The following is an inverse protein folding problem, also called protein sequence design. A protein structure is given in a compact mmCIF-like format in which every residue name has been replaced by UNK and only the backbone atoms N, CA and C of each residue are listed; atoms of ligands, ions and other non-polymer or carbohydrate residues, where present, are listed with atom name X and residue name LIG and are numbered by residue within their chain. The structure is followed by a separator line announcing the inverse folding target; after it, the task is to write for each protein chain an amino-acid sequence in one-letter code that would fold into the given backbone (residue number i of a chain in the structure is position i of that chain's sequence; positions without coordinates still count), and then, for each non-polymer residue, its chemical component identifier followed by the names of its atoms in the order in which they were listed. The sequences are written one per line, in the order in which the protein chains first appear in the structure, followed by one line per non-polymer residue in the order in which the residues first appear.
data_IF_068906117607
#
_entry.id   IF_068906117607
#
_cell.length_a   1.000
_cell.length_b   1.000
_cell.length_c   1.000
_cell.angle_alpha   90.00
_cell.angle_beta   90.00
_cell.angle_gamma   90.00
#
_symmetry.space_group_name_H-M   'P 1'
#
loop_
_entity.id
_entity.type
_entity.pdbx_description
1 polymer ?
#
# COMPACT_ATOMS: atom_id res chain seq x y z
N UNK A 1 -12.08 -15.63 -14.63
CA UNK A 1 -13.31 -16.23 -12.85
C UNK A 1 -12.50 -14.95 -11.98
N UNK A 2 -13.37 -14.72 -11.52
CA UNK A 2 -12.51 -13.83 -10.28
C UNK A 2 -12.97 -14.28 -9.16
N UNK A 3 -12.37 -14.95 -8.20
CA UNK A 3 -12.96 -15.39 -6.78
C UNK A 3 -13.49 -14.69 -6.09
N UNK A 4 -14.22 -14.80 -5.19
CA UNK A 4 -15.36 -13.89 -3.95
C UNK A 4 -14.26 -13.91 -2.88
N UNK A 5 -12.92 -13.22 -2.75
CA UNK A 5 -12.80 -13.05 -1.64
C UNK A 5 -12.49 -11.17 -1.72
N UNK A 6 -13.16 -10.50 -0.97
CA UNK A 6 -13.71 -9.15 -0.74
C UNK A 6 -12.03 -8.72 -0.67
N UNK A 7 -11.82 -7.41 -1.72
CA UNK A 7 -10.97 -7.13 -0.69
C UNK A 7 -10.57 -5.80 0.07
N UNK A 8 -10.17 -6.42 1.04
CA UNK A 8 -10.31 -5.28 2.18
C UNK A 8 -9.52 -4.64 2.37
N UNK A 9 -9.83 -3.04 1.46
CA UNK A 9 -9.36 -1.87 0.86
C UNK A 9 -9.31 -1.37 2.43
N UNK A 10 -7.72 -0.57 2.46
CA UNK A 10 -7.44 0.09 3.97
C UNK A 10 -8.19 1.92 3.83
N UNK A 11 -9.08 1.68 3.16
CA UNK A 11 -9.64 3.27 2.74
C UNK A 11 -11.42 3.08 2.64
N UNK A 12 -11.97 1.68 2.87
CA UNK A 12 -13.12 2.10 2.43
C UNK A 12 -14.04 1.65 4.37
N UNK A 13 -13.50 3.01 5.05
CA UNK A 13 -14.33 3.33 5.95
C UNK A 13 -15.72 3.64 5.53
N UNK A 14 -17.07 3.18 6.03
CA UNK A 14 -18.26 3.55 6.12
C UNK A 14 -18.39 5.10 5.40
N UNK A 15 -18.58 5.99 4.23
CA UNK A 15 -18.48 7.07 3.87
C UNK A 15 -20.41 7.62 3.72
N UNK A 16 -20.71 7.83 4.81
CA UNK A 16 -21.86 8.29 5.00
C UNK A 16 -22.43 9.69 4.13
N UNK A 17 -23.28 9.34 3.37
CA UNK A 17 -23.78 10.31 2.53
C UNK A 17 -23.89 11.95 2.36
N UNK A 18 -23.49 12.05 3.94
CA UNK A 18 -23.32 14.15 4.26
C UNK A 18 -21.54 14.11 3.49
N UNK A 19 -21.01 13.64 3.12
CA UNK A 19 -19.37 13.89 2.43
C UNK A 19 -19.85 14.47 1.65
N UNK A 20 -18.47 15.41 1.33
CA UNK A 20 -18.43 16.20 -0.14
C UNK A 20 -17.67 15.35 -1.05
N UNK A 21 -18.29 14.82 -1.61
CA UNK A 21 -17.57 13.36 -2.56
C UNK A 21 -16.84 14.61 -3.65
N UNK A 22 -15.50 14.76 -3.29
CA UNK A 22 -14.55 15.11 -4.73
C UNK A 22 -15.20 14.18 -5.95
N UNK A 23 -15.90 15.54 -6.91
CA UNK A 23 -16.25 15.33 -8.07
C UNK A 23 -15.45 15.11 -9.38
N UNK A 24 -14.30 14.87 -8.67
CA UNK A 24 -12.97 14.23 -9.33
C UNK A 24 -12.90 12.91 -10.02
N UNK A 25 -13.45 12.08 -10.65
CA UNK A 25 -13.97 11.04 -11.05
C UNK A 25 -12.70 9.45 -10.24
N UNK A 26 -11.52 10.20 -9.69
CA UNK A 26 -10.20 9.75 -9.33
C UNK A 26 -10.76 9.17 -7.92
N UNK A 27 -9.93 8.91 -6.87
CA UNK A 27 -9.87 8.45 -5.30
C UNK A 27 -7.98 7.94 -5.22
N UNK A 28 -7.89 8.03 -4.22
CA UNK A 28 -6.61 7.67 -3.90
C UNK A 28 -6.59 6.41 -2.91
N UNK A 29 -6.12 5.70 -3.32
CA UNK A 29 -6.09 4.04 -2.53
C UNK A 29 -4.59 3.53 -2.29
N UNK A 30 -4.29 2.99 -1.15
CA UNK A 30 -3.42 2.76 -0.73
C UNK A 30 -3.58 0.86 -0.28
N UNK A 31 -2.95 0.34 -0.34
CA UNK A 31 -2.85 -1.37 -0.30
C UNK A 31 -2.02 -1.90 -1.30
N UNK A 32 -1.48 -3.11 -0.92
CA UNK A 32 -0.59 -4.33 -1.22
C UNK A 32 -2.08 -4.52 -3.35
N UNK A 33 -3.28 -4.35 -3.25
CA UNK A 33 -4.50 -4.44 -4.00
C UNK A 33 -4.26 -3.04 -5.14
N UNK A 34 -3.65 -2.56 -4.72
CA UNK A 34 -3.03 -1.13 -5.35
C UNK A 34 -1.67 -1.45 -6.24
N UNK A 35 -0.78 -2.03 -5.74
CA UNK A 35 0.30 -2.35 -6.23
C UNK A 35 0.18 -3.53 -7.38
N UNK A 36 -0.69 -4.46 -6.77
CA UNK A 36 -1.37 -5.96 -7.90
C UNK A 36 -1.35 -5.30 -9.23
N UNK A 37 -1.94 -4.52 -9.43
CA UNK A 37 -2.10 -4.15 -11.12
C UNK A 37 -1.22 -2.90 -11.81
N UNK A 38 -0.55 -2.68 -11.15
CA UNK A 38 1.15 -2.33 -11.58
C UNK A 38 1.72 -3.19 -11.74
N UNK A 39 2.39 -4.47 -11.71
CA UNK A 39 2.88 -5.54 -12.06
C UNK A 39 2.03 -6.04 -13.21
N UNK A 40 0.38 -6.30 -13.06
CA UNK A 40 0.09 -6.56 -14.12
C UNK A 40 0.02 -6.26 -15.72
N UNK A 41 0.36 -4.63 -15.59
CA UNK A 41 0.60 -3.64 -16.46
C UNK A 41 2.11 -4.35 -16.85
N UNK A 42 3.21 -4.44 -16.09
CA UNK A 42 4.31 -4.33 -16.59
C UNK A 42 4.28 -5.90 -17.36
N UNK A 43 4.05 -7.11 -16.48
CA UNK A 43 4.00 -8.48 -17.42
C UNK A 43 3.20 -8.14 -18.38
N UNK A 44 2.08 -7.55 -18.57
CA UNK A 44 1.43 -7.31 -19.99
C UNK A 44 2.46 -6.60 -20.96
N UNK A 45 3.24 -5.55 -20.51
CA UNK A 45 4.22 -4.86 -21.40
C UNK A 45 5.43 -5.82 -22.24
N UNK A 46 5.93 -6.69 -20.69
CA UNK A 46 7.21 -7.50 -20.71
C UNK A 46 6.24 -8.72 -21.77
N UNK A 47 5.27 -9.18 -22.04
CA UNK A 47 4.58 -10.47 -22.85
C UNK A 47 4.72 -9.24 -24.22
N UNK A 48 4.14 -8.66 -24.32
CA UNK A 48 3.78 -8.18 -25.80
C UNK A 48 5.74 -7.86 -26.62
N UNK A 49 6.77 -7.65 -25.62
CA UNK A 49 7.73 -7.48 -26.29
C UNK A 49 8.48 -9.07 -26.23
N UNK A 50 7.95 -10.07 -25.57
CA UNK A 50 8.61 -11.49 -25.80
C UNK A 50 7.65 -12.28 -25.81
N UNK A 51 6.22 -12.57 -26.73
CA UNK A 51 5.13 -12.89 -26.98
C UNK A 51 5.18 -14.66 -26.65
N UNK A 52 6.53 -15.05 -26.78
CA UNK A 52 7.17 -16.48 -26.57
C UNK A 52 7.03 -17.24 -25.10
N UNK A 53 7.57 -15.84 -24.36
CA UNK A 53 7.91 -16.29 -22.70
C UNK A 53 6.76 -16.92 -21.93
N UNK A 54 6.88 -17.63 -21.42
CA UNK A 54 5.67 -18.10 -20.14
C UNK A 54 6.17 -17.16 -19.19
N UNK A 55 4.84 -17.68 -18.56
CA UNK A 55 4.15 -16.75 -17.00
C UNK A 55 5.26 -16.98 -15.87
N UNK A 56 6.16 -18.08 -16.16
CA UNK A 56 7.19 -17.79 -14.50
C UNK A 56 8.69 -17.47 -15.32
N UNK A 57 8.48 -16.89 -16.78
CA UNK A 57 9.86 -16.38 -17.52
C UNK A 57 9.50 -14.86 -17.53
N UNK A 58 8.16 -14.13 -17.49
CA UNK A 58 7.81 -13.14 -17.07
C UNK A 58 8.14 -12.45 -15.78
N UNK A 59 7.55 -13.96 -14.65
CA UNK A 59 8.11 -13.35 -13.31
C UNK A 59 9.28 -13.45 -13.14
N UNK A 60 9.90 -14.02 -13.57
CA UNK A 60 11.66 -14.64 -13.15
C UNK A 60 11.85 -13.08 -13.75
N UNK A 61 12.00 -12.54 -14.70
CA UNK A 61 12.27 -11.87 -15.53
C UNK A 61 12.30 -9.81 -14.55
N UNK A 62 10.95 -9.60 -14.22
CA UNK A 62 10.60 -8.56 -13.03
C UNK A 62 11.48 -9.02 -11.44
N UNK A 63 11.50 -10.37 -11.16
CA UNK A 63 12.15 -10.46 -10.00
C UNK A 63 13.74 -10.03 -9.82
N UNK A 64 14.36 -10.79 -10.96
CA UNK A 64 15.63 -11.02 -11.19
C UNK A 64 16.57 -9.32 -11.32
N UNK A 65 15.23 -8.29 -11.96
CA UNK A 65 15.48 -7.35 -12.71
C UNK A 65 15.50 -6.05 -11.00
N UNK A 66 14.80 -6.82 -10.34
CA UNK A 66 14.01 -5.54 -9.32
C UNK A 66 16.00 -4.84 -8.48
N UNK A 67 15.09 -4.01 -7.73
CA UNK A 67 16.19 -2.87 -6.75
C UNK A 67 15.85 -3.39 -5.53
N UNK A 68 17.22 -3.22 -5.06
CA UNK A 68 16.75 -3.37 -3.45
C UNK A 68 17.32 -1.56 -2.93
N UNK A 69 17.35 -0.90 -3.59
CA UNK A 69 17.51 0.42 -3.50
C UNK A 69 17.01 1.50 -3.26
N UNK A 70 16.73 2.16 -2.76
CA UNK A 70 15.61 3.54 -3.17
C UNK A 70 16.02 4.47 -3.88
N UNK A 71 15.41 5.90 -4.26
CA UNK A 71 16.03 6.63 -5.14
C UNK A 71 17.36 7.35 -5.59
N UNK A 72 17.52 7.33 -3.61
CA UNK A 72 19.49 7.89 -3.43
C UNK A 72 20.08 6.86 -3.53
N UNK A 73 19.76 5.81 -3.97
CA UNK A 73 20.85 4.42 -3.87
C UNK A 73 20.93 3.99 -2.15
N UNK A 74 20.04 4.41 -1.49
CA UNK A 74 20.40 3.80 -0.24
C UNK A 74 19.52 2.63 0.39
N UNK A 75 19.57 1.59 0.93
CA UNK A 75 18.35 0.38 0.64
C UNK A 75 17.31 1.11 1.01
N UNK A 76 16.19 0.21 0.88
CA UNK A 76 14.77 0.45 1.06
C UNK A 76 14.54 -0.10 2.36
N UNK A 77 14.22 1.15 3.17
CA UNK A 77 14.22 0.95 4.74
C UNK A 77 12.97 0.51 4.73
N UNK A 78 12.39 -0.12 5.98
CA UNK A 78 11.13 -0.35 6.89
C UNK A 78 10.97 0.64 7.29
N UNK A 79 9.09 0.43 7.90
CA UNK A 79 9.16 1.24 8.89
C UNK A 79 9.27 1.57 10.41
N UNK A 80 10.64 0.85 10.96
CA UNK A 80 11.45 0.85 11.93
C UNK A 80 12.84 1.74 11.60
N UNK A 81 12.87 2.35 10.19
CA UNK A 81 13.69 2.58 9.50
C UNK A 81 15.07 1.77 9.37
N UNK A 82 14.88 0.42 9.34
CA UNK A 82 15.80 -1.10 9.01
C UNK A 82 15.70 -0.89 7.95
N UNK A 83 16.89 -1.56 6.81
CA UNK A 83 16.92 -1.95 5.59
C UNK A 83 15.70 -3.37 5.82
N UNK A 84 14.88 -2.74 4.92
CA UNK A 84 13.40 -3.57 4.64
C UNK A 84 14.45 -5.13 4.13
N UNK A 85 13.90 -6.36 4.72
CA UNK A 85 13.92 -7.85 4.14
C UNK A 85 13.43 -8.21 3.05
N UNK A 86 14.11 -9.93 2.60
CA UNK A 86 13.48 -10.23 1.56
C UNK A 86 12.06 -10.66 2.16
N UNK A 87 11.69 -11.12 3.27
CA UNK A 87 10.14 -10.80 4.03
C UNK A 87 9.54 -9.85 3.83
N UNK A 88 9.80 -8.99 3.26
CA UNK A 88 9.07 -7.43 3.19
C UNK A 88 8.71 -7.00 1.99
N UNK A 89 9.80 -7.40 1.51
CA UNK A 89 9.95 -6.80 -0.47
C UNK A 89 10.54 -7.74 -1.37
N UNK A 90 10.19 -9.20 -0.86
CA UNK A 90 10.69 -10.20 -2.15
C UNK A 90 11.85 -10.07 -2.21
N UNK A 91 12.17 -9.88 -4.00
CA UNK A 91 13.51 -9.40 -4.90
C UNK A 91 13.93 -8.23 -4.26
N UNK A 92 12.48 -6.99 -4.18
CA UNK A 92 13.42 -5.56 -4.35
C UNK A 92 11.73 -5.31 -4.84
N UNK A 93 11.96 -3.90 -5.18
CA UNK A 93 11.28 -3.09 -5.72
C UNK A 93 11.67 -3.21 -7.20
N UNK A 94 10.30 -3.21 -7.72
CA UNK A 94 10.43 -3.49 -9.50
C UNK A 94 10.78 -2.57 -10.60
N UNK A 95 11.77 -2.50 -11.44
CA UNK A 95 12.10 -1.89 -12.56
C UNK A 95 11.56 -2.32 -13.72
N UNK A 96 10.25 -1.87 -14.40
CA UNK A 96 10.23 -2.47 -15.32
C UNK A 96 10.69 -1.91 -17.16
N UNK A 97 11.96 -0.71 -16.58
CA UNK A 97 12.42 -0.84 -17.88
C UNK A 97 13.80 -2.20 -17.85
N UNK A 98 14.41 -2.49 -17.02
CA UNK A 98 15.10 -3.54 -16.84
C UNK A 98 14.20 -4.66 -17.02
N UNK A 99 13.25 -5.05 -16.63
CA UNK A 99 12.46 -6.42 -16.79
C UNK A 99 12.33 -6.93 -18.67
N UNK A 100 12.51 -5.77 -19.30
CA UNK A 100 12.01 -5.90 -21.08
C UNK A 100 13.55 -6.44 -21.30
N UNK A 101 14.90 -6.28 -20.49
CA UNK A 101 16.36 -6.96 -20.81
C UNK A 101 16.90 -7.75 -19.91
N UNK A 102 16.22 -8.92 -18.77
CA UNK A 102 17.11 -9.28 -18.06
C UNK A 102 18.39 -10.19 -18.11
N UNK A 103 18.36 -10.33 -19.58
CA UNK A 103 19.45 -11.32 -19.72
C UNK A 103 19.20 -12.73 -19.96
N UNK A 104 19.34 -13.50 -18.33
CA UNK A 104 18.92 -14.58 -17.87
C UNK A 104 17.12 -14.73 -17.26
N UNK A 105 16.93 -15.38 -17.82
CA UNK A 105 15.08 -15.81 -16.63
C UNK A 105 15.41 -17.17 -16.51
N UNK A 106 14.69 -17.08 -15.46
CA UNK A 106 14.35 -19.23 -15.09
C UNK A 106 12.90 -18.97 -15.04
N UNK A 107 12.96 -20.35 -15.90
CA UNK A 107 11.35 -20.51 -16.75
C UNK A 107 11.25 -21.80 -15.88
N UNK A 108 10.21 -22.03 -15.98
CA UNK A 108 9.58 -23.11 -15.11
C UNK A 108 8.24 -24.08 -15.96
N UNK A 109 8.34 -25.45 -16.10
CA UNK A 109 7.46 -25.90 -16.74
C UNK A 109 6.35 -26.52 -15.75
N UNK A 110 5.03 -26.42 -16.70
CA UNK A 110 3.86 -26.57 -15.93
C UNK A 110 3.59 -28.35 -15.43
N UNK A 111 4.49 -29.29 -15.79
CA UNK A 111 5.05 -29.86 -14.99
C UNK A 111 6.02 -30.16 -13.85
N UNK A 112 6.53 -29.09 -13.87
CA UNK A 112 7.58 -28.90 -12.24
C UNK A 112 6.28 -28.50 -11.14
N UNK A 113 5.63 -27.84 -11.65
CA UNK A 113 4.71 -27.48 -10.69
C UNK A 113 3.68 -28.78 -9.96
N UNK A 114 3.57 -29.10 -11.27
CA UNK A 114 2.52 -30.71 -10.63
C UNK A 114 3.83 -31.57 -10.05
N UNK A 115 4.96 -31.63 -10.00
CA UNK A 115 6.10 -32.55 -9.41
C UNK A 115 6.17 -31.99 -7.37
N UNK A 116 5.81 -30.22 -7.56
CA UNK A 116 5.45 -29.79 -6.44
C UNK A 116 4.31 -30.04 -5.69
N UNK A 117 3.50 -30.25 -6.51
CA UNK A 117 1.96 -30.07 -5.94
C UNK A 117 1.90 -31.80 -5.67
N UNK A 118 2.31 -32.57 -6.00
CA UNK A 118 2.23 -34.07 -5.64
C UNK A 118 3.47 -34.47 -4.86
N UNK A 119 4.53 -33.83 -4.63
CA UNK A 119 5.31 -33.39 -3.21
C UNK A 119 4.84 -33.12 -1.85
N UNK A 120 4.13 -31.81 -2.33
CA UNK A 120 3.11 -31.44 -0.82
C UNK A 120 1.61 -32.19 -0.68
N UNK A 121 1.38 -33.65 -1.43
CA UNK A 121 0.85 -34.22 -0.89
C UNK A 121 -0.33 -33.80 -2.03
N UNK A 122 -0.98 -33.02 -2.27
CA UNK A 122 -2.22 -32.63 -3.32
C UNK A 122 -3.05 -34.02 -3.66
N UNK A 123 -4.15 -34.06 -4.04
CA UNK A 123 -4.62 -35.14 -4.60
C UNK A 123 -4.64 -35.08 -6.42
N UNK A 124 -4.45 -36.04 -7.05
CA UNK A 124 -4.47 -35.89 -8.98
C UNK A 124 -6.04 -34.95 -9.19
N UNK A 125 -6.65 -35.51 -8.22
CA UNK A 125 -8.01 -33.65 -8.90
C UNK A 125 -7.72 -32.47 -8.87
N UNK A 126 -7.25 -32.40 -7.50
CA UNK A 126 -7.05 -30.58 -6.96
C UNK A 126 -5.71 -30.30 -7.89
N UNK A 127 -4.52 -31.50 -8.21
CA UNK A 127 -3.80 -30.73 -9.35
C UNK A 127 -4.17 -30.61 -10.54
N UNK A 128 -5.22 -31.48 -11.21
CA UNK A 128 -5.63 -31.42 -12.22
C UNK A 128 -6.06 -30.08 -12.40
N UNK A 129 -7.33 -29.55 -11.36
CA UNK A 129 -7.91 -28.89 -11.70
C UNK A 129 -7.07 -27.23 -11.27
N UNK A 130 -6.15 -27.23 -10.75
CA UNK A 130 -5.05 -26.19 -10.73
C UNK A 130 -4.55 -26.04 -12.13
N UNK A 131 -4.05 -27.01 -12.46
CA UNK A 131 -2.99 -26.86 -13.67
C UNK A 131 -3.86 -26.71 -15.02
N UNK A 132 -5.09 -27.17 -15.18
CA UNK A 132 -5.63 -26.86 -16.44
C UNK A 132 -6.34 -25.42 -16.14
N UNK A 133 -6.31 -24.37 -15.29
CA UNK A 133 -7.13 -23.05 -15.11
C UNK A 133 -6.36 -22.99 -15.34
N UNK A 134 -4.44 -22.50 -15.40
CA UNK A 134 -3.72 -22.11 -15.37
C UNK A 134 -2.93 -21.75 -17.01
N UNK A 135 -3.53 -23.00 -18.18
CA UNK A 135 -3.11 -22.37 -19.59
C UNK A 135 -2.37 -21.44 -20.11
N UNK A 136 -1.25 -20.95 -19.65
CA UNK A 136 -0.44 -19.65 -20.24
C UNK A 136 -0.84 -18.22 -18.68
N UNK A 137 -1.54 -18.37 -18.30
CA UNK A 137 -1.98 -17.01 -17.38
C UNK A 137 -1.06 -16.92 -16.78
N UNK A 138 -0.35 -15.71 -16.62
CA UNK A 138 -0.15 -14.71 -15.76
C UNK A 138 -0.92 -14.45 -14.45
N UNK A 139 -0.43 -14.47 -13.36
CA UNK A 139 -1.05 -14.09 -12.16
C UNK A 139 -0.53 -13.42 -11.38
N UNK A 140 -0.99 -11.75 -11.02
CA UNK A 140 -0.29 -11.27 -10.07
C UNK A 140 -1.19 -11.28 -9.10
N UNK A 141 -1.36 -11.53 -7.41
CA UNK A 141 -1.98 -11.38 -6.49
C UNK A 141 -1.26 -10.21 -5.09
N UNK A 142 -2.03 -9.44 -4.38
CA UNK A 142 -1.54 -8.89 -3.75
C UNK A 142 -0.92 -9.73 -2.60
N UNK A 143 -0.01 -9.46 -1.62
CA UNK A 143 0.55 -10.34 -0.23
C UNK A 143 -0.26 -9.85 0.88
N UNK A 144 -1.08 -8.88 0.86
CA UNK A 144 -2.26 -8.47 2.08
C UNK A 144 -2.03 -7.25 2.38
N UNK A 145 -2.91 -7.00 3.46
CA UNK A 145 -2.51 -5.43 4.14
C UNK A 145 -2.54 -6.20 5.68
N UNK A 146 -1.64 -7.13 6.36
CA UNK A 146 -1.82 -7.26 7.50
C UNK A 146 -0.60 -7.23 8.42
N UNK A 147 0.01 -6.59 7.61
CA UNK A 147 1.53 -6.83 8.13
C UNK A 147 1.08 -5.35 9.71
N UNK A 148 2.66 -5.09 10.71
CA UNK A 148 4.05 -5.53 10.19
C UNK A 148 4.52 -6.48 10.71
N UNK A 149 3.51 -7.77 11.13
CA UNK A 149 3.87 -9.13 11.66
C UNK A 149 4.20 -10.09 10.56
N UNK A 150 5.44 -10.64 11.04
CA UNK A 150 5.68 -11.81 9.90
C UNK A 150 4.85 -12.51 9.87
N UNK A 151 4.93 -13.46 8.97
CA UNK A 151 3.62 -14.61 8.91
C UNK A 151 2.23 -14.26 8.44
N UNK A 152 2.15 -13.19 7.63
CA UNK A 152 1.03 -12.57 7.42
C UNK A 152 0.74 -12.04 5.93
N UNK A 153 1.68 -13.25 5.02
CA UNK A 153 1.48 -13.46 3.60
C UNK A 153 0.27 -14.09 3.10
N UNK A 154 -0.40 -13.62 2.21
CA UNK A 154 -1.46 -13.95 1.44
C UNK A 154 -1.06 -14.64 0.04
N UNK A 155 -1.84 -15.59 -0.62
CA UNK A 155 -1.48 -15.31 -1.75
C UNK A 155 -0.11 -15.77 -2.50
N UNK A 156 0.12 -17.21 -1.23
CA UNK A 156 1.86 -17.67 -1.97
C UNK A 156 2.06 -18.67 -2.68
N UNK A 157 1.25 -18.74 -3.00
CA UNK A 157 1.33 -20.09 -4.35
C UNK A 157 2.48 -19.72 -5.21
N UNK A 158 3.15 -20.76 -5.87
CA UNK A 158 4.71 -20.53 -6.50
C UNK A 158 4.17 -19.69 -7.71
N UNK A 159 3.42 -20.15 -8.57
CA UNK A 159 3.27 -19.30 -9.75
C UNK A 159 2.20 -18.26 -9.68
N UNK A 160 2.25 -17.65 -8.48
CA UNK A 160 1.49 -15.99 -8.32
C UNK A 160 2.75 -15.32 -8.11
N UNK A 161 2.83 -14.47 -9.16
CA UNK A 161 3.83 -13.34 -8.49
C UNK A 161 3.09 -12.52 -7.59
N UNK A 162 3.46 -12.71 -6.08
CA UNK A 162 2.97 -11.88 -4.86
C UNK A 162 3.40 -10.61 -4.70
N UNK A 163 2.85 -9.74 -4.50
CA UNK A 163 3.12 -8.14 -4.61
C UNK A 163 3.01 -7.73 -3.42
N UNK A 164 4.38 -7.05 -2.82
CA UNK A 164 4.07 -6.00 -1.73
C UNK A 164 3.81 -4.81 -1.76
N UNK A 165 3.39 -3.87 -0.85
CA UNK A 165 3.09 -2.30 -1.35
C UNK A 165 4.82 -1.68 -0.71
N UNK A 166 5.01 -0.36 -1.79
CA UNK A 166 6.12 0.32 -1.04
C UNK A 166 5.74 1.62 -1.65
N UNK A 167 6.30 2.52 -1.09
CA UNK A 167 5.83 4.09 -1.33
C UNK A 167 6.77 4.36 -2.63
N UNK A 168 5.84 5.53 -3.13
CA UNK A 168 6.31 5.71 -4.11
C UNK A 168 7.06 7.58 -3.93
N UNK A 169 8.00 7.97 -4.96
CA UNK A 169 8.45 9.50 -5.22
C UNK A 169 7.11 10.31 -5.47
N UNK A 170 6.20 10.17 -6.10
CA UNK A 170 4.80 10.94 -6.52
C UNK A 170 3.97 11.20 -5.25
N UNK A 171 4.25 12.51 -4.59
CA UNK A 171 3.36 12.99 -3.68
C UNK A 171 1.89 13.70 -3.97
N UNK A 172 0.92 13.86 -3.70
CA UNK A 172 -0.27 15.33 -3.79
C UNK A 172 0.27 15.78 -2.69
N UNK A 173 1.22 16.88 -2.83
CA UNK A 173 1.71 17.81 -1.97
C UNK A 173 0.60 18.83 -1.21
N UNK A 174 0.56 18.85 -0.44
CA UNK A 174 -0.71 19.86 0.90
C UNK A 174 0.32 20.42 1.54
N UNK A 175 0.81 21.87 1.40
CA UNK A 175 1.55 22.52 2.45
C UNK A 175 0.71 23.20 3.12
N UNK A 176 1.62 23.31 4.99
CA UNK A 176 0.44 23.88 5.83
C UNK A 176 1.93 25.02 5.82
N UNK A 177 1.54 26.35 6.25
CA UNK A 177 2.66 27.29 7.04
C UNK A 177 1.74 27.62 8.02
N UNK A 178 2.58 27.87 9.16
CA UNK A 178 2.06 28.04 10.29
C UNK A 178 2.24 29.80 10.27
N UNK A 179 2.11 30.49 11.52
CA UNK A 179 2.23 31.64 11.87
C UNK A 179 3.57 32.12 12.04
N UNK A 180 4.16 31.36 12.53
CA UNK A 180 5.99 31.54 12.53
C UNK A 180 6.96 31.22 11.70
N UNK A 181 5.86 31.15 10.26
CA UNK A 181 7.21 31.33 9.20
C UNK A 181 7.06 29.70 8.81
N UNK A 182 7.05 28.67 9.90
CA UNK A 182 7.47 27.63 9.59
C UNK A 182 6.18 26.95 8.60
N UNK A 183 7.02 25.91 7.23
CA UNK A 183 6.52 25.45 6.30
C UNK A 183 6.26 23.81 6.38
N UNK A 184 5.41 22.74 6.65
CA UNK A 184 5.52 21.84 7.01
C UNK A 184 4.72 20.96 5.32
N UNK A 185 5.62 20.13 4.30
CA UNK A 185 5.33 19.50 3.46
C UNK A 185 4.63 18.20 4.06
N UNK A 186 3.20 18.44 3.41
CA UNK A 186 1.95 17.07 3.46
C UNK A 186 1.53 16.75 2.27
N UNK A 187 0.74 15.72 2.93
CA UNK A 187 -0.10 14.85 1.62
C UNK A 187 -1.80 14.95 1.85
N UNK A 188 -2.04 15.05 0.60
CA UNK A 188 -3.59 15.09 0.48
C UNK A 188 -4.08 14.67 -0.65
N UNK A 189 -5.33 13.93 -1.11
CA UNK A 189 -6.15 14.12 -1.89
C UNK A 189 -7.12 14.91 -2.13
N UNK A 190 -7.54 15.46 -0.61
CA UNK A 190 -8.49 16.22 -1.04
C UNK A 190 -7.83 17.95 -0.80
N UNK A 191 -8.56 18.78 -2.53
CA UNK A 191 -7.34 19.88 -2.43
C UNK A 191 -8.49 20.98 -3.29
N UNK A 192 -9.18 21.04 -2.07
CA UNK A 192 -10.26 22.69 -2.96
C UNK A 192 -9.28 23.94 -2.99
N UNK A 193 -10.05 24.16 -4.46
CA UNK A 193 -9.22 25.45 -5.13
C UNK A 193 -9.18 26.41 -4.53
N UNK A 194 -10.02 27.24 -3.39
CA UNK A 194 -9.94 28.35 -2.61
C UNK A 194 -9.81 28.01 -1.13
N UNK A 195 -8.65 27.71 -0.72
CA UNK A 195 -8.65 27.02 0.54
C UNK A 195 -7.04 27.62 1.11
N UNK A 196 -7.62 28.71 1.44
CA UNK A 196 -6.20 29.69 2.54
C UNK A 196 -7.69 29.33 3.94
N UNK A 197 -7.38 28.92 4.13
CA UNK A 197 -7.46 29.22 6.03
C UNK A 197 -7.17 30.49 6.53
N UNK A 198 -6.75 31.46 6.14
CA UNK A 198 -6.36 32.92 6.97
C UNK A 198 -6.92 31.86 8.59
N UNK A 199 -5.79 31.14 9.02
CA UNK A 199 -6.25 30.55 10.32
C UNK A 199 -6.22 31.25 11.73
N UNK A 200 -6.35 32.74 11.59
CA UNK A 200 -6.32 33.78 12.54
C UNK A 200 -7.10 33.21 13.76
N UNK A 201 -8.14 32.69 13.96
CA UNK A 201 -8.85 32.67 15.46
C UNK A 201 -8.68 31.30 15.78
N UNK A 202 -7.92 30.52 15.19
CA UNK A 202 -7.72 28.99 15.76
C UNK A 202 -6.68 28.58 17.37
N UNK A 203 -7.11 28.56 18.23
CA UNK A 203 -5.92 28.39 19.53
C UNK A 203 -6.05 26.86 19.15
N UNK A 204 -4.43 26.52 18.97
CA UNK A 204 -4.01 25.28 19.09
C UNK A 204 -4.91 24.31 20.00
N UNK A 205 -6.20 23.26 19.92
CA UNK A 205 -6.10 22.07 20.78
C UNK A 205 -5.03 21.32 20.98
N UNK A 206 -4.98 21.15 22.03
CA UNK A 206 -3.51 20.29 21.79
C UNK A 206 -3.23 19.17 21.33
N UNK A 207 -4.64 18.07 21.20
CA UNK A 207 -4.52 16.98 20.50
C UNK A 207 -6.46 16.19 20.35
N UNK A 208 -6.71 16.15 18.69
CA UNK A 208 -7.46 15.18 18.40
C UNK A 208 -7.16 14.30 18.49
N UNK A 209 -7.55 13.52 20.05
CA UNK A 209 -7.07 11.82 19.94
C UNK A 209 -7.96 10.88 19.38
N UNK A 210 -7.67 10.57 18.33
CA UNK A 210 -8.47 9.66 17.32
C UNK A 210 -7.79 7.94 17.68
N UNK A 211 -8.28 6.98 17.92
CA UNK A 211 -8.18 5.56 18.07
C UNK A 211 -9.18 5.19 19.38
N UNK A 212 -9.54 5.34 20.63
CA UNK A 212 -10.44 5.04 21.36
C UNK A 212 -11.50 5.67 21.34
N UNK A 213 -12.66 5.02 20.28
CA UNK A 213 -14.26 5.51 20.71
C UNK A 213 -14.38 5.59 22.08
N UNK A 214 -15.22 6.34 22.43
CA UNK A 214 -16.29 6.60 23.34
C UNK A 214 -15.71 7.39 24.62
N UNK A 215 -14.26 7.14 25.11
CA UNK A 215 -14.42 7.90 26.49
C UNK A 215 -13.86 8.88 26.68
N UNK A 216 -13.66 9.56 26.05
CA UNK A 216 -12.74 11.15 25.99
C UNK A 216 -13.76 12.20 25.11
N UNK A 217 -15.46 12.00 25.20
CA UNK A 217 -16.52 12.24 24.61
C UNK A 217 -16.62 13.61 25.02
N UNK A 218 -16.70 14.23 26.22
CA UNK A 218 -17.05 15.05 27.25
C UNK A 218 -16.65 16.54 26.94
N UNK A 219 -15.61 16.59 25.44
CA UNK A 219 -15.14 18.40 25.62
C UNK A 219 -14.77 18.45 23.93
N UNK A 220 -15.73 17.75 23.24
CA UNK A 220 -15.37 18.49 22.15
C UNK A 220 -16.25 19.66 21.12
N UNK A 221 -16.85 20.09 22.40
CA UNK A 221 -17.68 21.54 21.92
C UNK A 221 -16.68 22.64 21.64
N UNK A 222 -15.07 22.15 21.80
CA UNK A 222 -14.29 22.99 21.71
C UNK A 222 -13.36 23.24 20.40
N UNK A 223 -14.18 22.19 19.31
CA UNK A 223 -13.01 22.27 18.33
C UNK A 223 -13.51 22.71 16.66
N UNK A 224 -15.19 23.87 17.54
CA UNK A 224 -16.19 24.15 16.21
C UNK A 224 -15.38 25.10 15.84
N UNK A 225 -15.20 25.29 14.70
CA UNK A 225 -14.38 26.32 14.11
C UNK A 225 -12.90 26.98 14.00
N UNK A 226 -12.51 25.05 14.47
CA UNK A 226 -10.76 25.39 14.56
C UNK A 226 -10.22 24.25 13.69
N UNK A 227 -8.98 24.13 13.69
CA UNK A 227 -8.14 22.92 13.00
C UNK A 227 -7.35 22.26 14.37
N UNK A 228 -6.49 21.06 14.23
CA UNK A 228 -6.43 20.61 15.21
C UNK A 228 -5.52 19.27 14.40
N UNK A 229 -4.72 18.66 15.38
CA UNK A 229 -4.01 17.56 15.15
C UNK A 229 -3.96 16.32 15.51
N UNK A 230 -3.54 15.41 14.89
CA UNK A 230 -3.34 13.94 15.38
C UNK A 230 -2.51 13.01 14.71
N UNK A 231 -2.16 11.90 15.79
CA UNK A 231 -1.72 10.77 15.01
C UNK A 231 -2.37 9.77 14.27
N UNK A 232 -2.08 9.15 13.53
CA UNK A 232 -3.16 7.87 12.78
C UNK A 232 -3.28 6.70 13.30
N UNK A 233 -1.88 6.62 14.07
CA UNK A 233 -1.51 5.10 15.00
C UNK A 233 -2.47 3.94 14.31
N UNK A 234 -2.20 3.41 13.10
CA UNK A 234 -2.80 2.59 12.32
C UNK A 234 -4.58 2.17 12.11
N UNK A 235 -4.94 3.54 12.48
CA UNK A 235 -6.33 4.06 12.21
C UNK A 235 -6.28 5.23 10.77
N UNK A 236 -7.68 4.68 10.17
CA UNK A 236 -7.65 5.49 8.51
C UNK A 236 -7.53 6.96 9.02
N UNK A 237 -6.95 7.84 8.21
CA UNK A 237 -7.30 9.30 8.39
C UNK A 237 -8.69 9.65 7.81
N UNK A 238 -9.33 8.81 7.34
CA UNK A 238 -10.66 9.18 7.14
C UNK A 238 -11.38 9.13 8.15
N UNK A 239 -11.32 8.11 9.22
CA UNK A 239 -12.21 7.61 10.70
C UNK A 239 -12.16 9.26 10.95
N UNK A 240 -10.65 9.65 11.55
CA UNK A 240 -10.39 10.81 12.20
C UNK A 240 -10.96 11.62 11.94
N UNK A 241 -10.78 12.07 10.38
CA UNK A 241 -11.45 13.18 9.57
C UNK A 241 -12.76 13.02 9.64
N UNK A 242 -14.04 12.09 9.84
CA UNK A 242 -15.27 12.02 9.98
C UNK A 242 -15.70 12.47 11.31
N UNK A 243 -14.94 12.32 12.44
CA UNK A 243 -15.25 12.36 13.92
C UNK A 243 -14.67 14.16 13.72
N UNK A 244 -14.06 14.58 13.18
CA UNK A 244 -13.09 16.16 13.29
C UNK A 244 -14.76 16.90 12.86
N UNK A 245 -14.66 16.22 11.73
CA UNK A 245 -15.93 17.12 10.47
C UNK A 245 -17.40 17.06 11.35
N UNK A 246 -17.85 16.09 12.53
CA UNK A 246 -19.07 15.37 12.60
C UNK A 246 -18.94 16.81 13.99
N UNK A 247 -17.71 17.37 14.36
CA UNK A 247 -17.78 17.95 15.88
C UNK A 247 -17.46 19.14 15.21
N UNK A 248 -17.64 19.74 13.63
CA UNK A 248 -17.45 21.39 13.45
C UNK A 248 -15.99 21.60 13.32
N UNK A 249 -15.06 20.47 13.38
CA UNK A 249 -13.59 21.29 13.45
C UNK A 249 -13.42 21.34 11.56
N UNK A 250 -12.64 22.81 11.61
CA UNK A 250 -12.37 23.39 10.49
C UNK A 250 -11.24 22.59 9.39
N UNK A 251 -10.36 22.28 9.98
CA UNK A 251 -9.19 21.57 9.16
C UNK A 251 -8.60 20.33 10.54
N UNK A 252 -7.50 19.42 9.85
CA UNK A 252 -6.84 18.77 10.78
C UNK A 252 -4.90 18.64 9.89
N UNK A 253 -4.41 18.43 10.62
CA UNK A 253 -2.87 18.19 10.26
C UNK A 253 -3.00 16.13 11.41
N UNK A 254 -2.68 15.42 9.91
CA UNK A 254 -2.38 13.99 10.39
C UNK A 254 -0.91 14.11 10.58
N UNK A 255 -0.31 13.36 11.51
CA UNK A 255 1.40 12.68 11.97
C UNK A 255 0.62 11.30 11.61
N UNK A 256 2.22 10.73 10.71
CA UNK A 256 2.42 9.29 11.28
C UNK A 256 2.40 9.09 12.53
N UNK A 257 1.89 7.88 13.29
CA UNK A 257 2.63 7.16 14.45
C UNK A 257 4.03 6.60 14.02
N UNK A 258 4.34 6.47 15.12
CA UNK A 258 6.09 5.71 15.22
C UNK A 258 5.73 4.21 14.03
N UNK A 259 4.81 3.56 14.82
CA UNK A 259 4.36 2.25 13.76
C UNK A 259 4.46 2.70 12.42
N UNK A 260 3.72 3.73 11.65
CA UNK A 260 3.93 3.85 10.21
C UNK A 260 5.06 3.72 9.31
N UNK A 261 5.86 5.15 10.33
CA UNK A 261 6.91 4.96 9.30
C UNK A 261 7.09 5.71 8.22
N UNK A 262 7.46 5.73 7.10
CA UNK A 262 7.33 5.82 5.70
C UNK A 262 5.98 6.29 5.51
N UNK A 263 4.97 5.59 5.40
CA UNK A 263 4.24 5.16 5.08
C UNK A 263 2.99 6.06 5.06
N UNK A 264 2.83 6.73 3.74
CA UNK A 264 1.46 7.90 4.35
C UNK A 264 0.29 7.67 3.41
N UNK A 265 -0.68 7.64 3.89
CA UNK A 265 -1.88 6.91 3.47
C UNK A 265 -2.64 8.50 3.30
N UNK A 266 -2.80 9.18 1.88
CA UNK A 266 -2.94 10.39 1.63
C UNK A 266 -4.47 10.23 1.15
N UNK A 267 -4.96 9.86 1.48
CA UNK A 267 -6.74 9.36 1.34
C UNK A 267 -7.63 10.64 1.38
N UNK A 268 -8.44 10.84 1.13
CA UNK A 268 -9.55 11.99 0.64
C UNK A 268 -10.42 11.75 2.35
N UNK A 269 -10.17 12.98 2.42
CA UNK A 269 -11.02 13.61 4.02
C UNK A 269 -11.33 14.52 4.14
N UNK A 270 -13.14 14.40 5.12
CA UNK A 270 -13.44 15.57 5.14
C UNK A 270 -12.91 15.85 7.09
N UNK A 271 -13.06 17.23 7.60
CA UNK A 271 -12.30 18.83 6.93
C UNK A 271 -11.05 18.17 6.00
N UNK A 272 -10.79 19.52 5.27
CA UNK A 272 -9.11 19.38 5.14
C UNK A 272 -8.58 19.08 5.76
N UNK A 273 -7.95 18.48 5.11
CA UNK A 273 -6.52 17.11 6.07
C UNK A 273 -5.53 17.19 5.04
N UNK A 274 -4.36 17.31 5.55
CA UNK A 274 -2.69 17.54 5.13
C UNK A 274 -2.27 16.09 6.42
N UNK A 275 -1.80 15.00 5.69
CA UNK A 275 -0.78 14.44 6.45
C UNK A 275 0.71 15.08 6.03
N UNK A 276 1.43 14.98 7.50
CA UNK A 276 2.53 15.51 7.71
C UNK A 276 3.51 13.75 7.68
N UNK A 277 4.34 13.64 7.24
CA UNK A 277 5.62 12.39 7.57
C UNK A 277 6.98 13.10 6.65
N UNK A 278 7.77 11.91 7.24
CA UNK A 278 8.98 11.29 6.67
C UNK A 278 8.39 10.40 5.25
N UNK A 279 8.48 10.68 4.27
CA UNK A 279 8.79 9.94 2.87
C UNK A 279 9.99 9.51 2.32
N UNK A 280 10.48 8.53 2.27
CA UNK A 280 11.26 7.78 1.75
C UNK A 280 10.89 7.11 0.46
N UNK A 281 11.32 7.08 -1.12
CA UNK A 281 10.61 6.12 -1.74
C UNK A 281 11.70 5.20 -2.81
N UNK A 282 11.18 4.50 -3.37
CA UNK A 282 10.84 3.25 -2.45
C UNK A 282 11.14 2.99 -1.07
N UNK A 283 10.19 2.75 0.02
CA UNK A 283 10.32 2.23 1.40
C UNK A 283 8.75 1.11 1.07
N UNK A 284 9.42 0.32 2.47
CA UNK A 284 7.92 -0.93 2.30
C UNK A 284 7.37 -0.35 3.36
N UNK A 285 6.03 -0.51 2.67
CA UNK A 285 4.82 -0.17 3.65
C UNK A 285 4.59 -0.90 5.31
N UNK A 286 4.65 0.01 6.19
CA UNK A 286 4.18 -0.75 7.30
C UNK A 286 2.90 -2.05 7.20
N UNK A 287 1.80 -2.09 6.53
CA UNK A 287 0.75 -2.47 6.78
C UNK A 287 1.08 -3.70 5.50
N UNK A 288 1.67 -3.65 4.74
CA UNK A 288 2.48 -4.95 3.74
C UNK A 288 2.30 -5.85 4.27
N UNK A 289 1.59 -7.02 4.23
CA UNK A 289 2.06 -8.40 4.82
C UNK A 289 2.80 -9.28 4.58
N UNK A 290 3.94 -9.60 5.52
CA UNK A 290 4.76 -10.37 5.60
C UNK A 290 5.21 -11.23 5.45
N UNK A 291 6.23 -12.56 4.74
CA UNK A 291 6.91 -13.56 5.03
C UNK A 291 7.53 -14.48 6.52
N UNK A 292 7.38 -15.46 6.69
CA UNK A 292 7.15 -16.40 5.79
C UNK A 292 5.93 -16.79 5.07
N UNK A 293 5.86 -17.72 4.38
CA UNK A 293 4.39 -17.95 4.33
C UNK A 293 4.09 -19.24 5.32
N UNK A 294 3.20 -19.69 6.00
CA UNK A 294 2.77 -20.80 6.68
C UNK A 294 2.66 -22.01 6.04
N UNK A 295 1.42 -21.32 4.95
CA UNK A 295 1.23 -22.72 4.28
C UNK A 295 2.44 -23.60 3.18
N UNK A 296 3.53 -22.28 2.76
CA UNK A 296 4.19 -22.85 2.20
C UNK A 296 5.71 -22.42 2.03
N UNK A 297 6.68 -22.99 3.53
CA UNK A 297 7.73 -22.01 4.27
C UNK A 297 8.64 -22.81 3.12
N UNK A 298 8.63 -23.40 2.66
CA UNK A 298 9.82 -23.55 1.63
C UNK A 298 9.90 -22.74 0.31
N UNK A 299 8.59 -21.96 -0.40
CA UNK A 299 9.04 -20.75 -1.14
C UNK A 299 8.72 -19.03 -0.28
N UNK A 300 9.85 -18.53 -0.80
CA UNK A 300 9.99 -17.31 -0.22
C UNK A 300 8.97 -15.87 -0.71
N UNK A 301 8.09 -15.80 0.32
CA UNK A 301 7.24 -14.45 -0.56
C UNK A 301 7.26 -13.27 0.89
N UNK A 302 7.01 -11.98 0.59
CA UNK A 302 6.34 -11.72 -1.36
C UNK A 302 7.49 -11.92 -2.36
N UNK A 303 7.15 -12.04 -3.73
CA UNK A 303 8.25 -12.28 -4.25
C UNK A 303 8.51 -10.81 -4.66
N UNK A 304 7.76 -9.91 -4.92
CA UNK A 304 8.49 -8.14 -5.05
C UNK A 304 7.94 -7.09 -4.49
N UNK A 305 8.24 -5.64 -4.40
CA UNK A 305 7.92 -4.71 -4.12
C UNK A 305 7.10 -3.97 -4.97
N UNK A 306 6.04 -3.20 -4.79
CA UNK A 306 5.73 -2.50 -6.44
C UNK A 306 4.82 -0.95 -5.67
N UNK A 307 5.05 0.29 -6.42
CA UNK A 307 4.12 1.46 -5.46
C UNK A 307 3.00 1.06 -5.00
N UNK A 308 2.43 1.72 -4.64
CA UNK A 308 0.59 1.50 -3.48
C UNK A 308 0.51 3.08 -3.55
#
# INVERSE_FOLDING_TARGET
MFLPHGPTWLGLGHVPDAFPIDHRGFNVMSGTSASTPHLSGIAALVKQIHPDWSPAAIKSAIMTTSMITDHDGKPIMDEQLHPANSFMMGAGHVNPSKAFDPGLVFDVDHKEYIALLCGMKYKDKDVSLIVAARKGIFVSGAAGNSGPLQATVVNVAPWVLTVAAGTMDRSLKALVKLRDDREFEGQSAFQPSEFLINLLAAHSTPFCLGTRIISVLENLTTIKGRWCYATTNNAAGIDIGYNVHKHGGAAMILMNGENEGYTTLAGSSCPPCTIVGKSEAPAAAFFSSRGPSVEIPGVLKPDILAPE
#
